data_IF_961724771631
#
_entry.id   IF_961724771631
#
_cell.length_a   1.000
_cell.length_b   1.000
_cell.length_c   1.000
_cell.angle_alpha   90.00
_cell.angle_beta   90.00
_cell.angle_gamma   90.00
#
_symmetry.space_group_name_H-M   'P 1'
#
loop_
_entity.id
_entity.type
_entity.pdbx_description
1 polymer ?
#
# COMPACT_ATOMS: atom_id res chain seq x y z
N UNK A 1 -6.12 -1.70 4.48
CA UNK A 1 -6.57 -0.87 5.44
C UNK A 1 -7.19 0.56 4.42
N UNK A 2 -5.57 1.30 3.88
CA UNK A 2 -5.38 2.37 3.34
C UNK A 2 -5.05 3.30 4.33
N UNK A 3 -4.72 2.72 5.54
CA UNK A 3 -3.77 3.38 6.81
C UNK A 3 -2.00 3.43 6.03
N UNK A 4 -1.45 5.06 6.70
CA UNK A 4 -0.29 4.70 6.31
C UNK A 4 -0.15 5.82 7.30
N UNK A 5 1.07 5.50 7.72
CA UNK A 5 2.00 5.40 9.44
C UNK A 5 2.39 6.76 9.07
N UNK A 6 2.13 8.02 10.03
CA UNK A 6 2.51 8.44 10.24
C UNK A 6 4.41 8.89 11.13
N UNK A 7 5.17 9.79 10.39
CA UNK A 7 6.12 9.85 10.98
C UNK A 7 6.45 9.08 12.59
N UNK A 8 5.60 10.17 13.77
CA UNK A 8 5.64 9.59 15.04
C UNK A 8 5.15 7.94 15.24
N UNK A 9 4.70 7.58 14.39
CA UNK A 9 4.23 5.84 14.70
C UNK A 9 5.41 5.24 14.06
N UNK A 10 5.97 5.35 12.41
CA UNK A 10 7.21 4.78 12.24
C UNK A 10 7.96 5.16 13.39
N UNK A 11 8.29 6.12 13.85
CA UNK A 11 9.47 6.46 15.28
C UNK A 11 9.40 5.41 16.03
N UNK A 12 8.23 5.36 16.66
CA UNK A 12 7.63 4.12 17.25
C UNK A 12 7.98 2.79 17.41
N UNK A 13 7.63 2.41 15.99
CA UNK A 13 8.33 0.97 15.41
C UNK A 13 9.56 0.69 15.47
N UNK A 14 10.07 2.09 15.27
CA UNK A 14 11.68 1.56 15.25
C UNK A 14 12.63 1.95 16.20
N UNK A 15 11.93 2.48 17.40
CA UNK A 15 12.80 2.13 18.90
C UNK A 15 12.87 0.57 18.94
N UNK A 16 11.23 0.28 18.26
CA UNK A 16 11.19 -1.62 19.09
C UNK A 16 12.28 -2.52 18.31
N UNK A 17 12.11 -1.84 17.05
CA UNK A 17 13.47 -2.71 15.93
C UNK A 17 14.94 -2.45 16.58
N UNK A 18 15.36 -1.54 16.94
CA UNK A 18 16.39 -0.95 17.49
C UNK A 18 17.00 -2.08 18.57
N UNK A 19 16.03 -2.19 19.69
CA UNK A 19 16.24 -3.18 20.66
C UNK A 19 16.19 -4.66 19.95
N UNK A 20 16.20 -4.93 18.77
CA UNK A 20 16.49 -6.45 17.87
C UNK A 20 17.04 -6.42 16.86
N UNK A 21 18.16 -6.38 16.93
CA UNK A 21 19.47 -6.23 16.09
C UNK A 21 19.01 -7.51 15.05
N UNK A 22 18.80 -8.44 15.24
CA UNK A 22 18.63 -9.46 14.46
C UNK A 22 17.18 -9.32 13.00
N UNK A 23 16.16 -8.48 13.70
CA UNK A 23 15.32 -8.41 12.78
C UNK A 23 15.13 -7.68 11.58
N UNK A 24 14.76 -7.94 10.90
CA UNK A 24 14.55 -7.01 9.15
C UNK A 24 13.75 -5.94 8.62
N UNK A 25 13.64 -5.23 8.03
CA UNK A 25 12.57 -4.68 7.91
C UNK A 25 12.26 -4.80 6.21
N UNK A 26 11.08 -5.27 6.02
CA UNK A 26 11.06 -4.73 4.30
C UNK A 26 9.74 -4.03 4.24
N UNK A 27 9.80 -2.67 3.88
CA UNK A 27 8.87 -1.74 3.57
C UNK A 27 8.52 -1.90 2.25
N UNK A 28 6.95 -1.79 2.25
CA UNK A 28 6.64 -1.84 1.02
C UNK A 28 5.80 -0.44 0.44
N UNK A 29 6.66 0.03 -0.28
CA UNK A 29 6.39 2.26 0.00
C UNK A 29 5.82 2.15 -1.58
N UNK A 30 4.80 0.96 -2.17
CA UNK A 30 4.37 1.00 -3.38
C UNK A 30 2.98 2.01 -3.66
N UNK A 31 2.62 2.89 -2.63
CA UNK A 31 1.63 3.65 -2.61
C UNK A 31 2.00 4.84 -2.18
N UNK A 32 3.40 5.25 -1.81
CA UNK A 32 4.05 7.08 -1.46
C UNK A 32 3.00 7.98 -1.70
N UNK A 33 2.81 7.89 -3.33
CA UNK A 33 2.27 9.27 -3.68
C UNK A 33 0.97 9.34 -3.88
N UNK A 34 -0.07 7.95 -3.31
CA UNK A 34 -1.51 7.95 -3.19
C UNK A 34 -1.64 8.40 -1.60
N UNK A 35 -1.18 9.52 -0.89
CA UNK A 35 -1.78 10.20 0.40
C UNK A 35 -2.56 10.77 0.20
N UNK A 36 -3.52 11.44 0.91
CA UNK A 36 -4.60 12.12 1.09
C UNK A 36 -4.67 13.58 2.09
N UNK A 37 -5.03 14.70 1.68
CA UNK A 37 -5.18 15.86 2.49
C UNK A 37 -3.60 16.11 2.91
N UNK A 38 -2.91 17.06 3.72
CA UNK A 38 -1.69 17.44 4.49
C UNK A 38 -0.91 16.05 4.91
N UNK A 39 -1.31 14.69 4.59
CA UNK A 39 -0.64 13.69 4.95
C UNK A 39 0.58 13.58 4.33
N UNK A 40 1.67 13.25 5.17
CA UNK A 40 3.16 13.31 4.92
C UNK A 40 3.82 12.56 4.42
N UNK A 41 4.16 11.55 3.54
CA UNK A 41 5.07 10.00 3.28
C UNK A 41 6.39 10.28 3.84
N UNK A 42 6.39 9.07 5.23
CA UNK A 42 7.79 8.87 5.60
C UNK A 42 8.33 7.54 4.99
N UNK A 43 9.38 6.86 4.43
CA UNK A 43 10.04 5.65 4.53
C UNK A 43 10.31 5.34 5.99
N UNK A 44 10.80 4.23 6.73
CA UNK A 44 11.53 3.63 8.14
C UNK A 44 12.49 3.76 7.92
N UNK A 45 13.55 3.85 6.73
CA UNK A 45 14.96 3.87 6.63
C UNK A 45 15.60 5.69 6.77
N UNK A 46 14.29 6.38 6.28
CA UNK A 46 14.57 7.76 6.30
C UNK A 46 14.53 8.33 7.82
N UNK A 47 13.22 7.49 8.38
CA UNK A 47 13.03 8.01 9.99
C UNK A 47 14.35 7.82 10.76
N UNK A 48 14.14 6.86 10.98
CA UNK A 48 15.67 6.01 11.12
C UNK A 48 16.66 5.08 10.62
N UNK A 49 18.10 5.86 10.70
CA UNK A 49 18.92 5.67 9.74
C UNK A 49 19.73 4.71 10.17
N UNK A 50 19.52 4.14 11.40
CA UNK A 50 20.25 3.14 12.04
C UNK A 50 19.52 1.83 11.47
N UNK A 51 18.47 2.06 10.81
CA UNK A 51 17.54 0.75 9.93
C UNK A 51 18.38 0.97 8.97
N UNK A 52 18.78 1.45 8.16
CA UNK A 52 19.26 1.21 6.86
C UNK A 52 19.88 0.02 6.38
N UNK A 53 21.40 -0.18 7.34
CA UNK A 53 21.93 -1.84 6.64
C UNK A 53 20.82 -3.45 7.09
N UNK A 54 19.41 -2.79 7.46
CA UNK A 54 18.94 -3.92 7.37
C UNK A 54 17.45 -3.59 6.87
N UNK A 55 16.93 -2.74 6.32
CA UNK A 55 15.97 -2.48 5.57
C UNK A 55 16.26 -2.87 4.51
N UNK A 56 14.96 -3.56 3.55
CA UNK A 56 14.96 -3.36 2.30
C UNK A 56 13.10 -2.77 2.02
N UNK A 57 13.39 -1.41 0.89
CA UNK A 57 12.81 -1.16 0.53
C UNK A 57 12.48 -1.12 -0.62
N UNK A 58 11.05 -1.29 -0.92
CA UNK A 58 10.48 -1.95 -1.87
C UNK A 58 9.50 -0.67 -2.53
N UNK A 59 9.53 -0.35 -4.07
CA UNK A 59 8.77 0.12 -4.64
C UNK A 59 8.62 -0.37 -6.34
N UNK A 60 7.37 0.63 -6.59
CA UNK A 60 7.38 0.51 -8.24
C UNK A 60 6.66 1.55 -8.85
N UNK A 61 6.42 1.45 -10.47
CA UNK A 61 5.41 2.49 -10.98
C UNK A 61 3.81 2.03 -11.11
N UNK A 62 3.27 0.89 -10.61
CA UNK A 62 2.41 0.49 -10.65
C UNK A 62 0.75 0.92 -10.24
N UNK A 63 1.14 1.55 -9.38
CA UNK A 63 -0.01 2.53 -8.39
C UNK A 63 -0.10 4.10 -8.89
N UNK A 64 1.35 4.78 -8.63
CA UNK A 64 1.52 5.92 -8.81
C UNK A 64 1.33 6.83 -10.24
N UNK A 65 1.50 5.56 -11.44
CA UNK A 65 1.79 5.78 -12.81
C UNK A 65 0.87 4.93 -13.71
N UNK A 66 -0.26 4.36 -12.82
CA UNK A 66 -1.41 3.50 -13.54
C UNK A 66 -0.48 2.57 -14.05
N UNK A 67 0.50 1.55 -14.02
CA UNK A 67 1.35 0.86 -15.00
C UNK A 67 1.48 -0.44 -14.61
N UNK A 68 0.18 -0.64 -13.52
CA UNK A 68 -0.30 -2.05 -13.26
C UNK A 68 0.28 -3.10 -14.63
N UNK A 69 -0.29 -2.83 -15.59
CA UNK A 69 0.01 -4.12 -16.72
C UNK A 69 1.26 -4.37 -17.07
N UNK A 70 2.04 -3.00 -17.04
CA UNK A 70 4.15 -3.13 -17.57
C UNK A 70 4.87 -4.08 -16.84
N UNK A 71 4.62 -4.33 -15.72
CA UNK A 71 4.91 -4.96 -14.50
C UNK A 71 6.44 -4.81 -13.69
N UNK A 72 6.64 -3.67 -13.19
CA UNK A 72 7.83 -3.36 -12.61
C UNK A 72 7.64 -2.50 -11.59
N UNK A 73 8.49 -3.39 -10.98
CA UNK A 73 8.91 -3.51 -9.54
C UNK A 73 10.34 -2.69 -9.23
N UNK A 74 10.72 -2.24 -8.01
CA UNK A 74 12.31 -2.37 -7.86
C UNK A 74 12.22 -2.29 -5.87
N UNK A 75 13.37 -2.41 -5.65
CA UNK A 75 13.75 -2.00 -4.62
C UNK A 75 14.99 -1.92 -3.99
N UNK A 76 15.47 -0.88 -2.74
CA UNK A 76 16.55 -1.05 -2.55
C UNK A 76 16.75 -1.45 -1.11
N UNK A 77 18.72 -1.86 -0.93
CA UNK A 77 18.63 -1.79 0.56
C UNK A 77 20.10 -2.53 0.45
N UNK A 78 20.64 -3.38 1.67
CA UNK A 78 22.07 -3.46 1.65
C UNK A 78 22.06 -4.38 0.49
N UNK A 79 23.74 -4.29 0.42
CA UNK A 79 24.56 -4.78 -1.05
C UNK A 79 24.33 -6.22 -0.58
N UNK A 80 24.49 -6.96 0.45
CA UNK A 80 24.30 -8.59 0.42
C UNK A 80 23.48 -8.72 -0.37
N UNK A 81 21.98 -8.20 0.81
CA UNK A 81 20.62 -9.05 -0.02
C UNK A 81 20.36 -8.74 -1.19
N UNK A 82 20.56 -7.42 -1.69
CA UNK A 82 20.52 -6.93 -3.09
C UNK A 82 21.36 -8.10 -4.34
N UNK A 83 22.56 -8.66 -3.61
CA UNK A 83 23.18 -9.75 -4.83
C UNK A 83 22.76 -10.96 -4.66
N UNK A 84 22.29 -11.05 -3.49
CA UNK A 84 21.50 -12.84 -3.21
C UNK A 84 20.10 -12.63 -3.80
N UNK A 85 19.44 -11.31 -3.83
CA UNK A 85 17.88 -11.61 -4.60
C UNK A 85 18.10 -11.22 -6.00
N UNK A 86 19.73 -10.79 -6.26
CA UNK A 86 19.61 -11.02 -8.17
C UNK A 86 20.06 -12.25 -8.48
N UNK A 87 20.84 -13.21 -7.91
CA UNK A 87 21.17 -14.23 -7.97
C UNK A 87 19.50 -15.17 -8.32
N UNK A 88 18.83 -15.18 -7.27
CA UNK A 88 17.33 -15.87 -7.47
C UNK A 88 17.09 -15.30 -8.72
N UNK A 89 16.54 -13.85 -9.03
CA UNK A 89 15.92 -13.52 -9.81
C UNK A 89 16.38 -14.15 -11.47
N UNK A 90 18.10 -14.09 -11.36
CA UNK A 90 18.52 -14.75 -12.36
C UNK A 90 18.13 -16.16 -12.88
N UNK A 91 18.09 -17.18 -12.22
CA UNK A 91 17.21 -18.16 -12.19
C UNK A 91 16.06 -18.46 -12.13
N UNK A 92 14.86 -17.09 -11.76
CA UNK A 92 13.46 -17.56 -12.21
C UNK A 92 12.74 -16.76 -13.28
N UNK A 93 13.38 -15.50 -13.56
CA UNK A 93 12.92 -14.53 -15.20
C UNK A 93 13.89 -13.93 -15.48
N UNK A 94 15.34 -14.02 -15.30
CA UNK A 94 16.43 -13.17 -15.90
C UNK A 94 16.05 -11.44 -15.29
N UNK A 95 15.50 -10.80 -16.36
CA UNK A 95 15.49 -9.35 -15.97
C UNK A 95 14.01 -9.14 -16.38
N UNK A 96 13.66 -7.78 -15.86
CA UNK A 96 11.72 -7.30 -16.83
C UNK A 96 11.81 -7.37 -18.21
N UNK A 97 10.85 -6.70 -18.25
CA UNK A 97 10.64 -6.33 -19.99
C UNK A 97 11.01 -5.06 -19.93
N UNK A 98 12.26 -5.12 -21.17
CA UNK A 98 12.76 -3.94 -21.70
C UNK A 98 11.94 -3.14 -22.21
N UNK A 99 10.80 -3.11 -22.57
CA UNK A 99 9.93 -1.69 -23.32
C UNK A 99 9.30 -0.98 -21.48
N UNK A 100 9.38 -1.84 -20.48
CA UNK A 100 8.74 -1.23 -19.33
C UNK A 100 9.70 -0.51 -18.40
N UNK A 101 10.85 -1.47 -18.76
CA UNK A 101 11.59 -0.73 -17.89
C UNK A 101 12.35 1.22 -18.74
N UNK A 102 11.84 0.70 -20.12
CA UNK A 102 12.35 2.48 -20.82
C UNK A 102 11.15 2.53 -20.33
N UNK A 103 10.07 2.75 -20.27
CA UNK A 103 8.70 3.42 -19.94
C UNK A 103 8.58 3.76 -18.30
N UNK A 104 9.38 3.18 -17.72
CA UNK A 104 9.71 3.17 -15.91
C UNK A 104 10.71 4.34 -16.11
N UNK A 105 11.91 4.51 -16.98
CA UNK A 105 12.52 5.51 -16.90
C UNK A 105 11.87 7.31 -17.32
N UNK A 106 10.85 6.65 -18.19
CA UNK A 106 10.31 8.46 -18.52
C UNK A 106 9.41 8.34 -16.77
N UNK A 107 8.25 7.69 -16.57
CA UNK A 107 7.69 7.69 -15.50
C UNK A 107 8.57 8.46 -14.52
N UNK A 108 9.64 8.21 -13.95
CA UNK A 108 10.55 8.43 -12.71
C UNK A 108 10.80 9.95 -13.15
N UNK A 109 11.70 9.99 -14.23
CA UNK A 109 12.58 11.44 -14.34
C UNK A 109 11.81 12.35 -15.55
N UNK A 110 10.62 11.93 -15.61
CA UNK A 110 9.51 13.01 -16.67
C UNK A 110 8.53 13.70 -15.55
N UNK A 111 7.72 14.10 -16.07
CA UNK A 111 6.67 15.22 -15.35
C UNK A 111 6.04 14.41 -14.79
N UNK A 112 5.51 15.31 -13.32
CA UNK A 112 5.11 14.51 -12.31
C UNK A 112 3.53 15.27 -11.60
N UNK A 113 3.15 16.22 -12.40
CA UNK A 113 1.83 16.82 -12.39
C UNK A 113 0.66 16.02 -11.96
N UNK A 114 0.52 14.46 -13.36
CA UNK A 114 -0.23 13.36 -12.91
C UNK A 114 -0.71 12.84 -11.33
N UNK A 115 0.51 12.49 -10.84
CA UNK A 115 0.29 12.13 -9.45
C UNK A 115 -0.54 13.18 -8.83
N UNK A 116 -0.43 14.24 -8.95
CA UNK A 116 -1.25 15.36 -7.67
C UNK A 116 -2.43 15.73 -8.33
N UNK A 117 -2.99 15.33 -9.67
CA UNK A 117 -4.12 15.20 -10.21
C UNK A 117 -4.86 13.87 -9.51
N UNK A 118 -4.53 12.90 -9.96
CA UNK A 118 -4.84 11.75 -9.24
C UNK A 118 -5.29 11.29 -7.86
N UNK A 119 -4.28 11.90 -7.32
CA UNK A 119 -4.45 12.48 -5.77
C UNK A 119 -5.73 12.82 -5.10
N UNK A 120 -6.07 14.34 -6.17
CA UNK A 120 -7.41 14.86 -5.75
C UNK A 120 -8.41 14.13 -6.22
N UNK A 121 -8.12 13.13 -7.75
CA UNK A 121 -9.69 12.13 -7.68
C UNK A 121 -9.63 11.67 -7.08
N UNK A 122 -8.79 10.62 -6.56
CA UNK A 122 -9.01 9.33 -5.66
C UNK A 122 -9.42 9.80 -4.50
N UNK A 123 -9.09 11.23 -3.93
CA UNK A 123 -9.63 11.44 -2.64
C UNK A 123 -11.13 12.06 -2.87
N UNK A 124 -11.82 12.25 -3.86
CA UNK A 124 -12.89 13.11 -3.66
C UNK A 124 -13.70 11.92 -4.14
N UNK A 125 -13.60 10.29 -4.69
CA UNK A 125 -13.81 9.07 -4.94
C UNK A 125 -13.65 8.22 -3.54
N UNK A 126 -12.36 8.85 -2.82
CA UNK A 126 -12.55 7.86 -0.94
C UNK A 126 -13.69 8.93 -0.37
N UNK A 127 -13.83 10.05 -0.41
CA UNK A 127 -15.24 10.65 0.46
C UNK A 127 -16.07 10.71 0.29
N UNK A 128 -16.61 9.97 -1.35
CA UNK A 128 -17.36 9.58 -1.70
C UNK A 128 -17.79 8.37 -0.96
N UNK A 129 -17.10 7.39 -1.16
CA UNK A 129 -17.50 5.79 -1.18
C UNK A 129 -17.50 6.10 0.65
N UNK A 130 -16.26 6.80 1.59
CA UNK A 130 -17.08 6.58 2.97
C UNK A 130 -17.67 7.41 3.52
N UNK A 131 -18.36 8.52 2.86
CA UNK A 131 -19.66 8.60 3.12
C UNK A 131 -20.77 8.27 3.30
N UNK A 132 -20.76 7.26 2.06
CA UNK A 132 -21.71 6.27 1.95
C UNK A 132 -21.95 5.08 2.47
N UNK A 133 -20.76 4.23 2.78
CA UNK A 133 -20.89 3.16 3.57
C UNK A 133 -21.18 3.52 5.10
N UNK A 134 -20.90 4.82 5.49
CA UNK A 134 -21.03 5.25 6.87
C UNK A 134 -22.10 5.45 7.11
N UNK A 135 -23.44 5.47 5.97
CA UNK A 135 -25.11 5.91 6.15
C UNK A 135 -25.82 4.54 5.67
N UNK A 136 -25.28 3.58 5.53
CA UNK A 136 -25.05 2.15 5.49
C UNK A 136 -25.79 1.56 6.73
N UNK A 137 -26.83 0.75 7.79
CA UNK A 137 -27.06 0.54 8.65
C UNK A 137 -26.20 -0.93 9.23
N UNK A 138 -25.16 -0.30 10.40
CA UNK A 138 -24.35 -1.88 10.00
C UNK A 138 -23.13 -1.88 9.65
N UNK A 139 -22.48 -0.97 9.47
CA UNK A 139 -21.93 -0.75 8.48
C UNK A 139 -20.69 0.49 9.47
N UNK A 140 -19.70 0.09 8.96
CA UNK A 140 -18.55 1.19 9.77
C UNK A 140 -17.04 1.22 9.33
N UNK A 141 -16.73 2.65 8.26
CA UNK A 141 -15.89 2.64 7.23
C UNK A 141 -15.15 3.66 7.96
N UNK A 142 -13.80 3.25 8.27
CA UNK A 142 -12.48 4.21 9.10
C UNK A 142 -12.61 5.24 7.34
N UNK A 143 -12.10 5.95 7.48
CA UNK A 143 -11.36 7.09 6.23
C UNK A 143 -9.73 7.00 6.35
N UNK A 144 -9.56 6.48 5.24
CA UNK A 144 -8.09 6.37 4.80
C UNK A 144 -7.12 7.54 4.54
N UNK A 145 -5.85 7.42 5.41
CA UNK A 145 -4.95 8.48 4.95
C UNK A 145 -4.25 8.19 3.34
N UNK A 146 -3.88 6.50 2.77
CA UNK A 146 -3.60 6.61 1.70
C UNK A 146 -4.43 5.92 0.98
N UNK A 147 -3.67 4.79 -0.35
CA UNK A 147 -3.81 4.25 -1.22
C UNK A 147 -5.13 4.15 -1.69
N UNK A 148 -5.94 3.14 -2.03
CA UNK A 148 -7.24 3.86 -2.97
C UNK A 148 -8.19 2.27 -2.43
N UNK A 149 -8.32 1.86 -0.96
CA UNK A 149 -8.77 1.19 -0.51
C UNK A 149 -9.77 1.67 0.34
N UNK A 150 -10.63 1.32 1.01
CA UNK A 150 -11.30 0.99 2.15
C UNK A 150 -12.12 -0.09 2.87
N UNK A 151 -11.77 0.16 3.82
CA UNK A 151 -11.54 -1.50 4.88
C UNK A 151 -12.83 -1.35 5.80
N UNK A 152 -14.56 -1.49 5.46
CA UNK A 152 -15.54 -1.56 6.33
C UNK A 152 -15.39 -2.37 6.79
N UNK A 153 -16.39 -1.97 8.15
CA UNK A 153 -16.61 -3.29 8.98
C UNK A 153 -18.15 -3.60 9.03
N UNK A 154 -18.19 -4.80 8.75
CA UNK A 154 -19.47 -5.23 8.83
C UNK A 154 -19.98 -6.01 10.22
N UNK A 155 -19.35 -5.95 11.36
CA UNK A 155 -19.28 -6.40 12.26
C UNK A 155 -20.67 -6.68 13.07
N UNK A 156 -21.44 -5.85 13.02
CA UNK A 156 -23.11 -5.35 13.73
C UNK A 156 -23.88 -5.95 12.67
N UNK A 157 -23.39 -6.77 11.33
CA UNK A 157 -24.22 -7.32 10.57
C UNK A 157 -23.58 -9.13 10.59
N UNK A 158 -22.91 -9.78 11.23
CA UNK A 158 -22.38 -10.62 11.95
C UNK A 158 -23.70 -11.68 12.78
N UNK A 159 -24.18 -12.63 12.18
CA UNK A 159 -25.50 -13.24 13.17
C UNK A 159 -27.02 -12.94 12.73
N UNK A 160 -26.83 -11.54 11.84
CA UNK A 160 -28.26 -11.56 11.21
C UNK A 160 -28.55 -12.53 9.54
N UNK A 161 -29.55 -12.57 9.13
CA UNK A 161 -30.45 -13.38 7.83
C UNK A 161 -30.05 -12.34 6.91
N UNK A 162 -29.68 -12.64 5.61
CA UNK A 162 -30.01 -11.78 4.75
C UNK A 162 -31.22 -12.15 3.70
N UNK A 163 -32.21 -11.06 2.76
CA UNK A 163 -33.62 -11.19 2.30
C UNK A 163 -33.70 -12.50 1.64
N UNK A 164 -32.81 -13.85 1.07
CA UNK A 164 -32.63 -14.63 0.44
C UNK A 164 -32.34 -15.99 2.10
N UNK A 165 -32.06 -15.37 3.01
CA UNK A 165 -32.56 -15.99 4.42
C UNK A 165 -30.70 -16.76 4.51
N UNK A 166 -30.47 -16.60 3.89
CA UNK A 166 -28.62 -16.98 4.45
C UNK A 166 -28.49 -16.51 5.74
N UNK A 167 -27.25 -16.72 6.58
CA UNK A 167 -27.19 -16.52 8.15
C UNK A 167 -25.68 -15.53 7.54
N UNK A 168 -25.34 -14.53 8.21
CA UNK A 168 -24.09 -13.56 7.93
C UNK A 168 -23.17 -14.63 9.22
N UNK A 169 -22.37 -15.24 9.09
CA UNK A 169 -21.59 -15.93 10.18
C UNK A 169 -20.08 -15.47 10.09
N UNK A 170 -19.69 -14.92 8.81
CA UNK A 170 -18.21 -14.38 8.47
C UNK A 170 -18.77 -13.42 7.47
N UNK A 171 -17.32 -12.46 7.35
CA UNK A 171 -17.53 -11.47 6.71
C UNK A 171 -17.49 -12.35 4.85
N UNK A 172 -16.66 -12.92 4.40
CA UNK A 172 -16.94 -13.80 3.66
C UNK A 172 -18.32 -14.26 3.07
N UNK A 173 -19.20 -14.54 3.97
CA UNK A 173 -20.42 -14.82 4.16
C UNK A 173 -21.19 -13.63 3.30
N UNK A 174 -21.07 -12.54 4.16
CA UNK A 174 -21.58 -11.06 3.99
C UNK A 174 -21.28 -10.51 2.38
N UNK A 175 -19.68 -10.83 2.09
CA UNK A 175 -19.42 -10.36 0.77
C UNK A 175 -20.06 -11.55 -0.54
N UNK A 176 -20.41 -12.26 -0.31
CA UNK A 176 -20.77 -13.51 -1.21
C UNK A 176 -22.32 -13.38 -1.61
N UNK A 177 -22.46 -12.75 -0.64
CA UNK A 177 -24.26 -12.15 -0.94
C UNK A 177 -24.51 -11.17 -1.35
N UNK A 178 -23.55 -9.83 -1.31
CA UNK A 178 -23.39 -8.95 -2.47
C UNK A 178 -22.97 -9.26 -3.93
N UNK A 179 -22.10 -10.27 -4.22
CA UNK A 179 -22.00 -10.78 -5.56
C UNK A 179 -23.28 -11.20 -6.44
#
# INVERSE_FOLDING_TARGET
>A
SGAAYTEAELRALADVLLKHPHVWTLTDDMYEHLTYGDFVFKTIAEVEPNLYERTLTMNGVSKAYAMTGWRIGYAAGPVPLIKAMDMIQGQQTSGACTIAQWASVEALNGPQDFIAKNKAIFQGRRDLVVSMLNQARGISCPSPEGAFYVYPSCAELIGKKTKSGKVIDTDEAFCSELL
#
